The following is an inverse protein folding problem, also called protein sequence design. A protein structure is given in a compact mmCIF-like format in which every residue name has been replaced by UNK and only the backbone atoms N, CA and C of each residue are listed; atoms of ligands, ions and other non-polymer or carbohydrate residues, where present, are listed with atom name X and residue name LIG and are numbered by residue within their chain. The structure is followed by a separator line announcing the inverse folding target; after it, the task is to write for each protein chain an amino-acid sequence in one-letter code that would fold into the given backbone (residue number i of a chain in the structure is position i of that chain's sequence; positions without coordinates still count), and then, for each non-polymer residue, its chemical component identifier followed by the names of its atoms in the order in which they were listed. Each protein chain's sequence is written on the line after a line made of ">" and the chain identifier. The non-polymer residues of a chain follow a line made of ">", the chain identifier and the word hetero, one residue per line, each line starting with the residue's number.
data_IF_966140155483
#
_entry.id   IF_966140155483
#
_cell.length_a   1.000
_cell.length_b   1.000
_cell.length_c   1.000
_cell.angle_alpha   90.00
_cell.angle_beta   90.00
_cell.angle_gamma   90.00
#
_symmetry.space_group_name_H-M   'P 1'
#
loop_
_entity.id
_entity.type
_entity.pdbx_description
1 polymer ?
#
# COMPACT_ATOMS: atom_id res chain seq x y z
N UNK A 1 12.03 -9.82 16.94
CA UNK A 1 10.90 -8.96 16.13
C UNK A 1 9.85 -9.32 15.37
N UNK A 2 8.61 -9.18 15.55
CA UNK A 2 7.36 -9.79 14.55
C UNK A 2 8.46 -9.26 13.14
N UNK A 3 8.27 -10.49 12.07
CA UNK A 3 8.33 -9.96 10.74
C UNK A 3 7.25 -9.60 9.85
N UNK A 4 7.21 -9.12 9.69
CA UNK A 4 6.37 -8.13 8.32
C UNK A 4 5.76 -9.35 7.27
N UNK A 5 4.66 -8.96 6.90
CA UNK A 5 3.77 -10.08 6.30
C UNK A 5 4.93 -9.91 5.00
N UNK A 6 4.69 -11.23 3.93
CA UNK A 6 5.47 -10.55 2.59
C UNK A 6 4.84 -9.90 1.50
N UNK A 7 5.74 -8.75 0.76
CA UNK A 7 5.60 -7.66 0.90
C UNK A 7 4.66 -8.14 -0.34
N UNK A 8 3.43 -7.49 -0.34
CA UNK A 8 2.34 -7.48 -1.31
C UNK A 8 2.58 -6.07 -2.33
N UNK A 9 2.00 -6.05 -3.74
CA UNK A 9 2.03 -4.92 -4.52
C UNK A 9 0.25 -4.61 -4.66
N UNK A 10 -0.26 -3.27 -4.29
CA UNK A 10 -1.44 -2.92 -4.57
C UNK A 10 -1.77 -2.85 -5.93
N UNK A 11 -2.73 -3.27 -6.71
CA UNK A 11 -3.00 -2.49 -7.99
C UNK A 11 -4.36 -2.03 -7.78
N UNK A 12 -4.48 -0.46 -7.70
CA UNK A 12 -6.09 0.19 -7.82
C UNK A 12 -5.95 0.87 -9.22
N UNK A 13 -7.04 -0.30 -10.20
CA UNK A 13 -7.92 0.19 -11.04
C UNK A 13 -8.56 1.19 -11.32
N UNK A 14 -8.52 2.38 -12.31
CA UNK A 14 -9.53 2.94 -12.51
C UNK A 14 -10.86 2.39 -12.89
N UNK A 15 -12.40 2.89 -12.65
CA UNK A 15 -12.93 2.12 -12.89
C UNK A 15 -13.56 2.83 -14.15
N UNK A 16 -13.18 4.35 -14.73
CA UNK A 16 -13.59 4.61 -16.10
C UNK A 16 -14.56 3.52 -16.76
N UNK A 17 -15.64 3.80 -16.15
CA UNK A 17 -17.16 2.85 -16.52
C UNK A 17 -17.96 3.92 -17.84
N UNK A 18 -17.72 5.22 -18.16
CA UNK A 18 -18.01 5.16 -19.57
C UNK A 18 -16.95 5.30 -20.66
N UNK A 19 -15.64 4.43 -20.07
CA UNK A 19 -15.15 4.56 -21.81
C UNK A 19 -14.00 3.26 -21.29
N UNK A 20 -13.85 2.83 -22.57
CA UNK A 20 -13.25 1.60 -23.51
C UNK A 20 -11.45 1.43 -22.39
N UNK A 21 -11.12 2.65 -22.41
CA UNK A 21 -9.70 2.77 -21.41
C UNK A 21 -10.37 2.45 -19.91
N UNK A 22 -11.01 2.39 -19.36
CA UNK A 22 -11.90 2.32 -17.93
C UNK A 22 -11.87 0.47 -17.79
N UNK A 23 -11.96 -0.41 -19.01
CA UNK A 23 -11.88 -1.51 -19.61
C UNK A 23 -10.97 -2.08 -19.33
N UNK A 24 -9.95 -1.76 -19.87
CA UNK A 24 -8.30 -1.62 -20.15
C UNK A 24 -7.94 -1.67 -18.69
N UNK A 25 -7.82 -0.92 -17.62
CA UNK A 25 -7.20 -0.93 -16.82
C UNK A 25 -7.69 -1.66 -15.81
N UNK A 26 -9.16 -1.95 -15.84
CA UNK A 26 -9.80 -2.94 -15.01
C UNK A 26 -9.39 -4.90 -15.30
N UNK A 27 -9.02 -4.64 -16.63
CA UNK A 27 -8.78 -6.09 -17.49
C UNK A 27 -6.92 -6.53 -17.25
N UNK A 28 -6.49 -5.11 -17.29
CA UNK A 28 -5.09 -5.31 -17.26
C UNK A 28 -4.73 -5.62 -15.78
N UNK A 29 -5.63 -4.84 -14.81
CA UNK A 29 -5.13 -5.34 -13.13
C UNK A 29 -5.46 -6.88 -12.77
N UNK A 30 -6.71 -7.57 -13.60
CA UNK A 30 -7.14 -8.27 -12.86
C UNK A 30 -6.23 -9.67 -14.04
N UNK A 31 -5.52 -9.02 -15.06
CA UNK A 31 -4.08 -10.22 -15.98
C UNK A 31 -3.65 -10.23 -14.68
N UNK A 32 -2.70 -9.21 -14.40
CA UNK A 32 -2.00 -8.94 -13.66
C UNK A 32 -2.08 -9.67 -12.32
N UNK A 33 -3.17 -9.94 -11.42
CA UNK A 33 -3.66 -10.47 -10.42
C UNK A 33 -3.76 -11.95 -10.61
N UNK A 34 -4.32 -12.81 -11.44
CA UNK A 34 -4.39 -13.67 -11.94
C UNK A 34 -3.66 -14.53 -13.13
N UNK A 35 -2.25 -13.80 -13.50
CA UNK A 35 -1.70 -14.02 -14.85
C UNK A 35 -0.76 -14.28 -14.33
N UNK A 36 0.13 -12.70 -13.94
CA UNK A 36 1.67 -12.34 -14.38
C UNK A 36 1.95 -12.68 -12.55
N UNK A 37 1.52 -12.44 -11.85
CA UNK A 37 1.96 -11.88 -10.55
C UNK A 37 0.75 -12.48 -9.23
N UNK A 38 0.15 -13.65 -9.69
CA UNK A 38 -0.93 -13.64 -8.48
C UNK A 38 -0.25 -13.88 -7.11
N UNK A 39 0.82 -14.49 -6.82
CA UNK A 39 1.44 -14.66 -5.30
C UNK A 39 1.67 -13.31 -4.67
N UNK A 40 2.14 -12.07 -5.71
CA UNK A 40 2.81 -10.95 -5.26
C UNK A 40 1.72 -9.66 -5.13
N UNK A 41 0.85 -9.65 -5.53
CA UNK A 41 -0.39 -8.78 -5.86
C UNK A 41 -1.25 -8.78 -5.36
N UNK A 42 -2.29 -7.85 -5.25
CA UNK A 42 -3.66 -7.74 -4.61
C UNK A 42 -4.07 -6.52 -5.31
N UNK A 43 -5.55 -6.57 -5.23
CA UNK A 43 -6.56 -5.60 -6.01
C UNK A 43 -7.21 -4.73 -4.73
N UNK A 44 -7.20 -3.19 -5.06
CA UNK A 44 -7.90 -2.43 -4.26
C UNK A 44 -9.20 -2.23 -5.16
N UNK A 45 -10.36 -2.29 -5.08
CA UNK A 45 -11.66 -1.49 -5.22
C UNK A 45 -11.74 -0.03 -5.23
N UNK A 46 -11.38 0.74 -6.07
CA UNK A 46 -11.15 2.24 -6.00
C UNK A 46 -12.67 2.53 -5.43
N UNK A 47 -13.76 1.97 -6.20
CA UNK A 47 -14.97 2.92 -5.31
C UNK A 47 -15.17 2.73 -4.09
N UNK A 48 -14.56 1.44 -3.51
CA UNK A 48 -14.45 1.19 -1.79
C UNK A 48 -13.83 2.28 -1.32
N UNK A 49 -12.54 2.11 -2.20
CA UNK A 49 -11.12 3.18 -1.61
C UNK A 49 -12.12 4.40 -1.50
N UNK A 50 -12.31 5.01 -2.34
CA UNK A 50 -13.05 6.24 -2.41
C UNK A 50 -14.84 6.31 -1.16
N UNK A 51 -14.90 5.46 -0.86
CA UNK A 51 -16.91 5.24 0.13
C UNK A 51 -15.60 4.88 1.49
N UNK A 52 -14.28 4.84 1.55
CA UNK A 52 -14.11 4.72 2.97
C UNK A 52 -13.71 3.30 3.60
N UNK A 53 -13.08 2.62 2.68
CA UNK A 53 -12.80 1.16 2.61
C UNK A 53 -11.14 1.20 3.39
N UNK A 54 -11.77 1.30 4.92
CA UNK A 54 -10.02 1.62 5.72
C UNK A 54 -9.24 0.02 5.32
N UNK A 55 -9.47 -0.74 5.09
CA UNK A 55 -8.45 -1.80 5.07
C UNK A 55 -7.68 -1.89 3.45
N UNK A 56 -8.48 -1.16 2.54
CA UNK A 56 -7.98 -0.45 1.34
C UNK A 56 -7.27 0.26 1.51
N UNK A 57 -7.48 1.41 2.09
CA UNK A 57 -6.45 2.64 2.60
C UNK A 57 -5.79 2.50 3.75
N UNK A 58 -5.47 1.64 4.27
CA UNK A 58 -4.85 0.79 5.29
C UNK A 58 -3.89 0.18 4.51
N UNK A 59 -3.85 -0.77 3.15
CA UNK A 59 -3.42 -1.15 2.71
C UNK A 59 -2.35 -0.58 2.01
N UNK A 60 -2.89 0.72 1.09
CA UNK A 60 -1.88 1.61 0.00
C UNK A 60 -1.04 2.23 1.06
N UNK A 61 -1.64 2.66 2.37
CA UNK A 61 -0.30 3.39 3.23
C UNK A 61 0.64 2.69 3.84
N UNK A 62 0.24 1.68 4.14
CA UNK A 62 1.73 0.67 4.55
C UNK A 62 2.60 -0.11 3.16
N UNK A 63 1.76 -0.84 2.17
CA UNK A 63 2.29 -1.16 1.10
C UNK A 63 2.73 -0.93 0.34
N UNK A 64 3.02 -1.28 -0.88
CA UNK A 64 3.44 -0.50 -2.50
C UNK A 64 2.27 -0.72 -3.37
N UNK A 65 1.98 0.37 -3.96
CA UNK A 65 0.80 0.47 -4.44
C UNK A 65 0.83 1.24 -6.01
N UNK A 66 0.66 0.75 -7.01
CA UNK A 66 0.78 0.76 -8.46
C UNK A 66 -0.99 1.33 -8.77
N UNK A 67 -1.36 2.73 -9.02
CA UNK A 67 -2.29 3.03 -10.20
C UNK A 67 -2.12 2.91 -11.32
N UNK A 68 -3.68 2.18 -11.99
CA UNK A 68 -3.86 2.33 -13.49
C UNK A 68 -5.14 3.05 -13.28
N UNK A 69 -4.73 4.05 -14.47
CA UNK A 69 -5.84 5.22 -14.84
C UNK A 69 -5.85 5.26 -16.39
N UNK A 70 -7.25 5.41 -16.88
CA UNK A 70 -7.73 5.46 -17.79
C UNK A 70 -7.37 6.45 -18.98
N UNK A 71 -7.51 7.33 -18.03
CA UNK A 71 -7.42 8.78 -18.56
C UNK A 71 -6.26 9.63 -17.48
N UNK A 72 -6.35 10.69 -18.11
CA UNK A 72 -5.59 11.96 -17.10
C UNK A 72 -6.14 12.92 -16.64
N UNK A 73 -7.45 12.45 -16.15
CA UNK A 73 -8.07 12.42 -14.77
C UNK A 73 -7.47 11.95 -13.51
N UNK A 74 -6.99 11.00 -13.62
CA UNK A 74 -5.60 10.36 -12.95
C UNK A 74 -6.69 9.68 -11.69
N UNK A 75 -7.53 9.54 -11.72
CA UNK A 75 -8.78 9.31 -10.57
C UNK A 75 -8.43 7.87 -9.56
N UNK A 76 -7.45 7.15 -9.87
CA UNK A 76 -7.08 5.90 -8.59
C UNK A 76 -5.60 6.82 -8.36
N UNK A 77 -4.89 7.35 -9.11
CA UNK A 77 -3.93 7.82 -8.10
C UNK A 77 -4.02 9.29 -7.38
N UNK A 78 -4.54 9.71 -7.89
CA UNK A 78 -5.69 10.91 -7.33
C UNK A 78 -5.77 10.40 -5.69
N UNK A 79 -6.97 9.46 -5.93
CA UNK A 79 -7.55 8.55 -4.21
C UNK A 79 -6.62 8.04 -3.66
N UNK A 80 -5.28 7.51 -3.86
CA UNK A 80 -4.31 7.02 -3.26
C UNK A 80 -3.74 7.93 -2.99
N UNK A 81 -2.93 8.90 -3.73
CA UNK A 81 -2.49 10.20 -2.82
C UNK A 81 -3.24 11.29 -2.08
N UNK A 82 -4.39 11.02 -1.74
CA UNK A 82 -5.77 11.90 -0.71
C UNK A 82 -5.73 11.04 0.39
N UNK A 83 -6.04 9.62 0.36
CA UNK A 83 -6.71 8.88 1.28
C UNK A 83 -5.05 7.93 2.42
N UNK A 84 -3.74 7.68 1.06
CA UNK A 84 -3.30 6.72 1.27
C UNK A 84 -1.50 7.03 1.18
N UNK A 85 -1.20 8.12 0.76
CA UNK A 85 0.37 8.80 0.30
C UNK A 85 0.58 8.35 -1.15
N UNK A 86 1.30 9.29 -1.64
CA UNK A 86 2.04 8.68 -3.04
C UNK A 86 2.27 7.32 -3.85
N UNK A 87 1.14 6.76 -4.81
CA UNK A 87 1.42 5.45 -5.45
C UNK A 87 2.99 5.35 -6.12
N UNK A 88 3.39 4.30 -5.95
CA UNK A 88 5.13 4.24 -6.39
C UNK A 88 5.06 4.17 -7.86
N UNK A 89 3.63 3.54 -8.45
CA UNK A 89 3.42 3.51 -9.89
C UNK A 89 2.68 4.18 -10.26
N UNK A 90 2.05 4.69 -11.33
CA UNK A 90 1.15 4.98 -11.80
C UNK A 90 1.50 4.78 -13.73
N UNK A 91 0.54 4.68 -13.88
CA UNK A 91 -0.07 4.23 -15.61
C UNK A 91 -1.17 4.94 -15.79
N UNK A 92 -1.44 5.43 -17.31
CA UNK A 92 -2.11 6.24 -17.49
C UNK A 92 -2.20 4.98 -18.87
N UNK A 93 -3.21 4.43 -19.56
CA UNK A 93 -3.49 3.63 -20.31
C UNK A 93 -3.55 4.36 -21.90
N UNK A 94 -4.12 5.53 -21.88
CA UNK A 94 -3.89 6.41 -23.09
C UNK A 94 -2.93 6.72 -23.40
N UNK A 95 -1.52 6.66 -22.68
CA UNK A 95 -0.46 7.08 -22.30
C UNK A 95 0.51 5.91 -23.19
N UNK A 96 0.02 4.92 -22.74
CA UNK A 96 0.64 3.14 -23.33
C UNK A 96 -0.04 2.95 -24.79
N UNK A 97 -1.21 3.25 -24.89
CA UNK A 97 -1.74 3.17 -26.77
C UNK A 97 -1.28 4.30 -27.54
N UNK A 98 -0.65 5.49 -26.89
CA UNK A 98 0.43 6.08 -27.68
C UNK A 98 1.50 5.80 -27.85
N UNK A 99 2.69 5.64 -26.86
CA UNK A 99 3.49 4.99 -27.14
C UNK A 99 4.06 3.58 -27.53
N UNK A 100 3.00 2.41 -27.82
CA UNK A 100 2.99 1.37 -28.50
C UNK A 100 2.21 1.51 -29.83
N UNK A 101 1.79 2.85 -29.81
CA UNK A 101 1.01 3.24 -31.63
C UNK A 101 -0.23 2.15 -31.90
N UNK A 102 -0.62 2.18 -30.92
CA UNK A 102 -2.06 1.38 -31.00
C UNK A 102 -3.07 1.92 -31.72
N UNK A 103 -3.86 1.37 -32.38
CA UNK A 103 -4.92 2.19 -32.81
C UNK A 103 -6.19 2.69 -31.95
N UNK A 104 -7.50 2.82 -32.63
CA UNK A 104 -8.03 3.60 -31.43
C UNK A 104 -8.91 2.52 -30.26
N UNK A 105 -8.80 2.48 -29.41
CA UNK A 105 -9.16 1.76 -28.01
C UNK A 105 -10.89 1.47 -28.76
N UNK A 106 -11.85 0.45 -28.45
CA UNK A 106 -13.49 1.09 -28.47
C UNK A 106 -13.86 -0.51 -27.73
N UNK A 107 -14.99 -0.02 -27.05
CA UNK A 107 -16.02 -1.25 -26.45
C UNK A 107 -15.48 -1.41 -25.33
N UNK A 108 -16.74 -0.76 -24.19
CA UNK A 108 -16.89 -0.80 -23.20
C UNK A 108 -16.92 -2.45 -22.40
N UNK A 109 -17.95 -3.18 -23.03
CA UNK A 109 -17.92 -4.65 -22.60
C UNK A 109 -17.09 -5.66 -23.35
N UNK A 110 -16.86 -5.30 -24.71
CA UNK A 110 -16.38 -6.05 -25.40
C UNK A 110 -15.11 -5.22 -26.25
N UNK A 111 -14.04 -5.33 -25.66
CA UNK A 111 -12.55 -4.46 -26.55
C UNK A 111 -12.14 -5.01 -27.97
N UNK A 112 -12.21 -4.13 -28.97
CA UNK A 112 -11.26 -4.17 -30.05
C UNK A 112 -10.18 -4.91 -29.96
N UNK A 113 -9.79 -4.90 -30.95
CA UNK A 113 -8.45 -5.93 -30.83
C UNK A 113 -7.11 -4.65 -29.97
N UNK A 114 -7.16 -3.41 -30.78
CA UNK A 114 -6.40 -2.39 -29.86
C UNK A 114 -6.70 -1.68 -28.73
N UNK A 115 -7.77 -2.48 -28.09
CA UNK A 115 -8.34 -2.51 -26.53
C UNK A 115 -7.55 -3.96 -26.12
N UNK A 116 -7.50 -4.91 -26.94
CA UNK A 116 -6.93 -6.31 -26.44
C UNK A 116 -5.26 -6.24 -26.07
N UNK A 117 -5.24 -5.84 -27.47
CA UNK A 117 -3.56 -5.12 -27.05
C UNK A 117 -2.82 -3.93 -25.72
N UNK A 118 -3.96 -3.09 -25.46
CA UNK A 118 -3.82 -2.41 -24.33
C UNK A 118 -3.81 -3.16 -23.29
N UNK A 119 -4.43 -3.65 -22.93
CA UNK A 119 -4.59 -4.60 -21.52
C UNK A 119 -3.05 -5.66 -21.37
N UNK A 120 -3.04 -6.20 -22.84
CA UNK A 120 -1.70 -6.26 -22.27
C UNK A 120 -0.57 -5.85 -22.36
N UNK A 121 -0.20 -4.74 -23.28
CA UNK A 121 1.23 -4.20 -22.65
C UNK A 121 0.70 -2.94 -21.26
N UNK A 122 -0.69 -2.32 -21.01
CA UNK A 122 -0.71 -2.11 -19.59
C UNK A 122 -0.55 -2.92 -18.64
N UNK A 123 -0.83 -4.47 -18.44
CA UNK A 123 -0.46 -5.43 -17.70
C UNK A 123 0.59 -5.80 -17.81
N UNK A 124 1.80 -5.79 -18.72
CA UNK A 124 2.99 -6.40 -18.74
C UNK A 124 3.99 -4.66 -17.88
N UNK A 125 3.13 -3.92 -18.36
CA UNK A 125 4.19 -2.60 -17.65
C UNK A 125 3.93 -2.56 -16.28
N UNK A 126 2.71 -2.95 -16.01
CA UNK A 126 1.96 -3.02 -14.46
C UNK A 126 3.46 -4.06 -13.65
N UNK A 127 3.29 -5.61 -14.66
CA UNK A 127 3.69 -6.79 -13.78
C UNK A 127 5.69 -6.09 -13.52
N UNK A 128 6.15 -5.50 -14.63
CA UNK A 128 7.64 -4.69 -14.68
C UNK A 128 7.73 -3.42 -13.18
N UNK A 129 6.67 -3.03 -13.17
CA UNK A 129 6.90 -2.50 -11.87
C UNK A 129 6.52 -2.80 -10.57
N UNK A 130 5.66 -4.12 -10.67
CA UNK A 130 5.68 -4.92 -9.35
C UNK A 130 6.70 -5.28 -8.90
N UNK A 131 7.74 -6.12 -10.35
CA UNK A 131 8.68 -6.88 -9.89
C UNK A 131 9.75 -5.65 -9.24
N UNK A 132 9.98 -4.56 -9.92
CA UNK A 132 10.49 -3.77 -9.28
C UNK A 132 10.34 -3.05 -8.01
N UNK A 133 9.71 -3.21 -7.54
CA UNK A 133 9.31 -2.57 -6.47
C UNK A 133 9.43 -4.02 -5.46
N UNK A 134 9.20 -4.92 -5.77
CA UNK A 134 9.66 -6.25 -4.76
C UNK A 134 10.60 -6.20 -4.32
N UNK A 135 11.79 -6.11 -5.59
CA UNK A 135 12.87 -6.06 -5.75
C UNK A 135 13.86 -5.08 -4.68
N UNK A 136 13.53 -3.84 -4.74
CA UNK A 136 14.27 -2.36 -3.99
C UNK A 136 13.00 -2.33 -2.59
N UNK A 137 14.16 -1.67 -1.85
CA UNK A 137 13.55 -0.60 -0.62
C UNK A 137 12.63 0.47 -1.41
N UNK A 138 11.52 0.86 -0.93
CA UNK A 138 11.02 2.04 -1.35
C UNK A 138 10.59 2.99 -0.38
N UNK A 139 10.83 3.88 -1.06
CA UNK A 139 10.51 5.37 0.02
C UNK A 139 9.06 5.96 -0.04
N UNK A 140 8.16 5.49 0.65
CA UNK A 140 6.82 5.40 1.11
C UNK A 140 6.21 6.78 0.90
N UNK A 141 7.21 7.68 1.43
CA UNK A 141 6.67 9.50 1.38
C UNK A 141 6.93 9.92 -0.54
N UNK A 142 7.79 9.44 -0.94
CA UNK A 142 8.09 10.22 -2.00
C UNK A 142 7.52 9.24 -3.29
N UNK A 143 7.27 8.34 -3.31
CA UNK A 143 6.49 7.30 -4.02
C UNK A 143 8.08 6.65 -4.82
N UNK A 144 9.25 6.37 -4.45
CA UNK A 144 10.41 6.70 -5.26
C UNK A 144 11.10 5.00 -4.68
N UNK A 145 12.00 4.43 -5.35
CA UNK A 145 12.71 3.14 -4.91
C UNK A 145 14.16 3.99 -4.12
N UNK A 146 14.33 3.03 -3.35
CA UNK A 146 15.82 3.11 -2.79
C UNK A 146 16.76 1.72 -2.64
N UNK A 147 17.84 1.59 -2.64
CA UNK A 147 18.77 0.49 -2.85
C UNK A 147 18.62 0.02 -1.91
N UNK A 148 18.53 -1.61 -1.46
CA UNK A 148 18.54 -1.92 -0.06
C UNK A 148 19.50 -3.49 -0.12
N UNK A 149 19.98 -2.63 1.24
CA UNK A 149 21.10 -4.11 2.21
C UNK A 149 20.13 -5.14 2.39
N UNK A 150 20.38 -6.03 2.29
CA UNK A 150 19.62 -7.63 2.45
C UNK A 150 19.90 -7.87 3.86
N UNK A 151 18.92 -8.75 4.69
CA UNK A 151 18.73 -9.29 6.05
C UNK A 151 17.67 -10.59 5.87
N UNK A 152 18.39 -11.78 6.78
CA UNK A 152 17.54 -12.96 6.63
C UNK A 152 16.44 -13.17 7.49
N UNK A 153 15.41 -14.10 6.50
CA UNK A 153 13.95 -14.25 7.26
C UNK A 153 13.95 -15.94 8.05
N UNK A 154 13.24 -16.24 9.62
CA UNK A 154 13.18 -17.18 9.79
C UNK A 154 11.24 -16.85 9.67
N UNK A 155 10.44 -17.85 9.88
CA UNK A 155 9.15 -18.15 9.79
C UNK A 155 8.54 -17.85 10.91
N UNK A 156 7.04 -16.99 11.75
CA UNK A 156 6.34 -17.08 12.53
C UNK A 156 5.12 -16.82 12.14
N UNK A 157 3.64 -16.38 12.88
CA UNK A 157 2.37 -17.25 12.78
C UNK A 157 0.79 -16.23 12.25
N UNK A 158 -0.61 -17.10 12.19
CA UNK A 158 -0.78 -16.26 11.25
C UNK A 158 -1.77 -14.84 11.81
N UNK A 159 -2.07 -14.05 10.85
CA UNK A 159 -2.39 -12.62 10.94
C UNK A 159 -4.03 -12.66 11.64
N UNK A 160 -3.87 -11.23 12.47
CA UNK A 160 -5.83 -11.90 13.25
C UNK A 160 -6.17 -10.76 12.46
N UNK A 161 -5.73 -9.49 11.55
CA UNK A 161 -6.60 -8.24 10.90
C UNK A 161 -6.12 -8.75 9.68
N UNK A 162 -6.80 -9.52 9.23
CA UNK A 162 -6.69 -9.91 7.67
C UNK A 162 -7.50 -8.74 6.84
N UNK A 163 -6.95 -7.85 5.55
CA UNK A 163 -7.53 -6.96 4.96
C UNK A 163 -8.05 -8.64 3.86
N UNK A 164 -8.93 -7.98 3.52
CA UNK A 164 -9.97 -9.16 2.38
C UNK A 164 -9.03 -9.62 1.14
N UNK A 165 -8.05 -9.10 1.18
CA UNK A 165 -6.91 -9.95 0.31
C UNK A 165 -5.90 -11.18 0.78
N UNK A 166 -6.03 -11.40 2.32
CA UNK A 166 -5.39 -11.90 3.15
C UNK A 166 -3.79 -11.13 3.36
N UNK A 167 -3.39 -10.70 3.02
CA UNK A 167 -2.14 -10.21 3.36
C UNK A 167 -1.83 -9.58 4.83
N UNK A 168 -2.94 -9.22 5.60
CA UNK A 168 -2.71 -9.20 6.65
C UNK A 168 -2.46 -7.65 7.01
N UNK A 169 -2.45 -6.85 7.79
CA UNK A 169 -1.88 -5.48 8.40
C UNK A 169 -1.14 -6.23 9.41
N UNK A 170 0.18 -5.52 9.91
CA UNK A 170 0.78 -6.00 10.46
C UNK A 170 0.39 -5.47 12.46
N UNK A 171 0.15 -6.26 13.25
CA UNK A 171 0.04 -6.27 14.37
C UNK A 171 1.55 -6.31 15.29
N UNK A 172 1.44 -5.83 16.67
CA UNK A 172 2.01 -5.84 17.72
C UNK A 172 1.60 -5.65 18.80
N UNK A 173 1.58 -6.70 19.86
CA UNK A 173 1.07 -6.60 21.06
C UNK A 173 2.26 -5.87 22.10
N UNK A 174 1.38 -5.20 22.86
CA UNK A 174 1.87 -3.93 23.53
C UNK A 174 1.17 -4.26 25.33
N UNK A 175 1.85 -3.54 26.20
CA UNK A 175 1.22 -3.74 27.51
C UNK A 175 0.75 -1.88 27.76
N UNK A 176 -0.49 -2.04 27.89
CA UNK A 176 -1.02 -0.60 28.33
C UNK A 176 -1.43 -1.14 29.62
N UNK A 177 -1.30 0.33 30.74
CA UNK A 177 -1.29 -0.14 32.09
C UNK A 177 -1.27 -1.72 32.85
N UNK A 178 -0.84 -2.57 32.24
CA UNK A 178 -0.25 -3.77 32.28
C UNK A 178 -1.72 -4.89 31.64
N UNK A 179 -2.24 -4.18 30.95
CA UNK A 179 -3.37 -5.45 30.15
C UNK A 179 -2.52 -5.54 28.66
N UNK A 180 -2.46 -6.39 28.04
CA UNK A 180 -1.92 -6.74 27.04
C UNK A 180 -2.91 -6.20 25.81
N UNK A 181 -2.90 -5.34 25.36
CA UNK A 181 -3.24 -4.68 23.85
C UNK A 181 -2.46 -5.25 22.27
N UNK A 182 -3.13 -5.59 21.35
CA UNK A 182 -3.02 -5.71 20.39
C UNK A 182 -2.98 -4.99 19.22
N UNK A 183 -2.34 -4.35 18.79
CA UNK A 183 -2.73 -2.55 17.66
C UNK A 183 -1.81 -3.14 15.94
N UNK A 184 -3.16 -2.70 15.74
CA UNK A 184 -2.87 -2.75 14.07
C UNK A 184 -2.32 -1.81 13.64
N UNK A 185 -1.55 -2.14 12.98
CA UNK A 185 -0.31 -0.89 12.21
C UNK A 185 0.80 -0.84 13.30
N UNK A 186 0.51 -1.17 14.04
CA UNK A 186 1.92 -0.53 15.08
C UNK A 186 3.03 -0.45 14.62
N UNK A 187 3.37 -1.58 13.79
CA UNK A 187 5.13 -2.34 13.51
C UNK A 187 5.33 -0.99 12.38
N UNK A 188 4.50 -0.78 11.78
CA UNK A 188 4.44 -0.47 10.15
C UNK A 188 4.33 1.47 10.29
N UNK A 189 3.42 1.51 11.66
CA UNK A 189 3.24 3.20 11.94
C UNK A 189 5.17 3.62 12.27
N UNK A 190 5.67 2.86 13.47
CA UNK A 190 7.21 3.19 13.85
C UNK A 190 7.92 3.27 12.89
N UNK A 191 7.71 1.97 12.05
CA UNK A 191 9.06 2.46 10.81
C UNK A 191 8.82 3.61 9.72
N UNK A 192 7.07 3.48 9.59
CA UNK A 192 6.80 5.15 8.78
C UNK A 192 7.57 6.14 9.74
N UNK A 193 7.89 6.45 10.96
CA UNK A 193 8.50 7.51 11.38
C UNK A 193 9.89 7.28 11.56
N UNK A 194 10.28 6.37 11.38
CA UNK A 194 12.29 6.14 11.69
C UNK A 194 12.91 6.96 10.44
N UNK A 195 12.06 5.79 8.64
CA UNK A 195 12.27 6.60 7.36
C UNK A 195 12.08 7.59 7.37
N UNK A 196 11.02 8.55 7.97
CA UNK A 196 10.74 10.24 7.84
C UNK A 196 12.06 10.79 8.63
N UNK A 197 12.79 10.40 8.95
CA UNK A 197 13.90 11.01 10.19
C UNK A 197 13.69 11.50 11.11
N UNK A 198 12.04 10.96 11.74
CA UNK A 198 11.44 11.61 13.36
C UNK A 198 11.97 11.13 14.15
N UNK A 199 12.55 11.91 15.15
CA UNK A 199 13.01 11.25 16.14
C UNK A 199 12.15 11.35 17.53
N UNK A 200 12.34 9.80 18.83
CA UNK A 200 11.53 9.95 19.74
C UNK A 200 11.26 11.45 20.66
N UNK A 201 9.81 12.08 20.25
CA UNK A 201 9.18 13.67 20.87
C UNK A 201 7.99 13.60 21.30
N UNK A 202 7.66 14.27 21.57
CA UNK A 202 6.22 14.23 22.99
C UNK A 202 5.05 14.69 21.12
N UNK A 203 6.23 15.48 20.17
CA UNK A 203 5.05 15.93 18.89
C UNK A 203 4.96 14.44 18.37
N UNK A 204 5.90 13.69 17.77
CA UNK A 204 5.76 12.51 17.21
C UNK A 204 5.25 11.56 18.03
N UNK A 205 5.00 11.61 19.05
CA UNK A 205 4.32 10.56 19.52
C UNK A 205 2.84 10.85 19.88
N UNK A 206 2.76 12.41 20.08
CA UNK A 206 1.19 12.85 19.90
C UNK A 206 0.39 12.11 17.96
N UNK A 207 1.75 12.61 17.05
CA UNK A 207 1.52 11.87 15.73
C UNK A 207 1.14 10.74 15.77
N UNK A 208 2.27 9.51 16.20
CA UNK A 208 1.83 8.35 16.33
C UNK A 208 0.71 8.09 17.06
N UNK A 209 -0.11 8.79 18.02
CA UNK A 209 -1.32 8.18 18.94
C UNK A 209 -2.03 8.62 17.67
N UNK A 210 -2.42 9.21 17.69
CA UNK A 210 -3.45 9.85 15.92
C UNK A 210 -3.56 9.28 15.31
N UNK A 211 -2.41 8.13 14.40
CA UNK A 211 -1.90 7.52 13.55
C UNK A 211 -2.56 5.86 13.76
N UNK A 212 -2.42 5.53 15.17
CA UNK A 212 -2.74 4.72 15.80
C UNK A 212 -4.45 4.66 16.30
N UNK A 213 -5.09 5.51 16.64
CA UNK A 213 -6.20 6.04 16.37
C UNK A 213 -7.33 5.56 15.63
N UNK A 214 -6.63 5.44 14.16
CA UNK A 214 -7.52 5.46 13.14
C UNK A 214 -8.29 3.89 12.66
N UNK A 215 -6.85 2.90 13.59
CA UNK A 215 -6.67 1.80 13.14
C UNK A 215 -7.81 0.63 14.30
N UNK A 216 -7.76 1.38 15.96
CA UNK A 216 -7.50 1.04 16.95
C UNK A 216 -8.14 1.88 17.75
N UNK A 217 -9.52 1.22 17.87
CA UNK A 217 -10.48 1.73 19.21
C UNK A 217 -9.51 1.68 20.35
N UNK A 218 -9.45 3.58 20.93
CA UNK A 218 -8.86 3.57 22.55
C UNK A 218 -10.19 4.25 23.26
N UNK A 219 -10.16 3.28 24.01
CA UNK A 219 -11.22 3.87 25.53
C UNK A 219 -10.82 5.46 25.38
N UNK A 220 -12.27 5.85 25.69
CA UNK A 220 -12.30 7.26 26.61
C UNK A 220 -10.86 7.70 27.77
N UNK A 221 -10.41 8.63 27.75
CA UNK A 221 -9.80 8.60 28.97
C UNK A 221 -8.26 7.94 28.93
N UNK A 222 -8.05 6.77 28.03
CA UNK A 222 -7.27 5.82 27.61
C UNK A 222 -6.14 6.80 27.30
N UNK A 223 -6.32 7.55 26.22
CA UNK A 223 -4.93 8.11 25.59
C UNK A 223 -4.25 8.60 26.57
N UNK A 224 -3.57 9.11 27.67
CA UNK A 224 -2.44 9.47 28.22
C UNK A 224 -1.57 8.25 28.72
N UNK A 225 -2.13 7.16 28.30
CA UNK A 225 -1.40 5.55 28.85
C UNK A 225 -0.96 5.20 27.54
N UNK A 226 -2.24 5.29 26.74
CA UNK A 226 -1.56 4.70 25.15
C UNK A 226 -0.12 5.63 24.98
N UNK A 227 -0.59 7.48 24.80
CA UNK A 227 0.39 7.75 24.92
C UNK A 227 2.12 7.60 25.17
N UNK A 228 1.89 7.49 26.44
CA UNK A 228 3.22 6.77 27.22
C UNK A 228 3.40 5.62 26.71
N UNK A 229 2.77 4.47 26.55
CA UNK A 229 3.51 3.58 25.83
C UNK A 229 3.80 3.19 24.49
N UNK A 230 3.25 4.18 23.60
CA UNK A 230 4.01 4.48 22.52
C UNK A 230 5.15 5.24 22.53
N UNK A 231 5.21 5.99 23.44
CA UNK A 231 6.86 6.83 23.37
C UNK A 231 7.44 5.88 23.56
N UNK A 232 7.42 5.09 24.56
CA UNK A 232 8.24 4.03 24.75
C UNK A 232 8.86 2.77 23.84
N UNK A 233 7.73 2.32 23.35
CA UNK A 233 7.90 1.67 21.91
C UNK A 233 8.50 2.41 20.79
N UNK A 234 8.19 3.52 20.41
CA UNK A 234 9.22 4.34 19.34
C UNK A 234 10.55 4.27 19.77
N UNK A 235 10.99 4.70 20.98
CA UNK A 235 11.91 4.85 21.54
C UNK A 235 12.60 3.69 21.67
N UNK A 236 12.33 2.56 21.56
CA UNK A 236 12.84 1.13 21.68
C UNK A 236 13.07 0.90 20.56
N UNK A 237 12.26 0.81 19.59
CA UNK A 237 12.07 0.50 17.97
C UNK A 237 13.54 1.13 17.33
N UNK A 238 13.71 2.56 17.73
CA UNK A 238 14.42 3.03 16.92
C UNK A 238 16.59 3.18 17.81
N UNK A 239 16.20 2.67 19.04
CA UNK A 239 17.48 2.39 19.28
C UNK A 239 17.61 0.74 18.90
N UNK A 240 17.12 0.28 18.26
CA UNK A 240 17.41 -1.33 17.57
C UNK A 240 17.57 -1.15 15.95
N UNK A 241 17.55 -0.06 15.61
CA UNK A 241 17.72 0.73 14.37
C UNK A 241 19.22 1.40 14.18
N UNK A 242 19.62 1.33 15.39
CA UNK A 242 21.25 2.59 15.33
C UNK A 242 22.13 1.49 15.28
N UNK A 243 23.30 0.92 13.72
CA UNK A 243 23.96 0.02 14.01
C UNK A 243 25.02 0.14 15.29
N UNK A 244 25.24 -1.07 16.21
CA UNK A 244 25.94 -1.12 17.24
C UNK A 244 27.11 -0.95 17.02
N UNK A 245 27.87 0.68 17.46
CA UNK A 245 28.76 1.40 17.81
C UNK A 245 30.44 0.58 17.55
#
# INVERSE_FOLDING_TARGET
>A
MPKLPPKKVGIVACSGEEMAEGTVTRLAALHVLETLCPEDTVTICLPLFLAGGEGDRAFARFYPTIAIDGCDLRCAARATAQYSGTPAGSIVVTEVVAACGLGQVAGRRHLNEAGQQAVAETAARAADLVHTLLDKQWNRREGRTMEAESLPLAVQPPPQATCACGSGIPVQTVQVNGEPVTLVALPALLEQLWQAGQRPAPETTAELLAQVQIYNPIPAGAEPAYRQMLAHEYALYCQQQEPAA
#
